data_IF_927961955658
#
_entry.id   IF_927961955658
#
_cell.length_a   1.000
_cell.length_b   1.000
_cell.length_c   1.000
_cell.angle_alpha   90.00
_cell.angle_beta   90.00
_cell.angle_gamma   90.00
#
_symmetry.space_group_name_H-M   'P 1'
#
loop_
_entity.id
_entity.type
_entity.pdbx_description
1 polymer ?
#
# COMPACT_ATOMS: atom_id res chain seq x y z
N UNK A 1 15.19 -7.07 5.30
CA UNK A 1 15.38 -6.33 6.01
C UNK A 1 16.31 -5.28 6.10
N UNK A 2 17.48 -5.07 6.24
CA UNK A 2 18.48 -4.31 5.70
C UNK A 2 18.09 -3.50 4.99
N UNK A 3 18.33 -3.76 3.94
CA UNK A 3 17.63 -2.70 2.48
C UNK A 3 16.73 -2.04 2.77
N UNK A 4 15.38 -2.40 3.71
CA UNK A 4 14.27 -1.81 3.88
C UNK A 4 14.18 -0.59 4.97
N UNK A 5 15.31 -1.00 5.29
CA UNK A 5 16.12 0.05 6.69
C UNK A 5 16.44 1.48 5.93
N UNK A 6 17.20 0.94 5.11
CA UNK A 6 18.16 1.82 4.32
C UNK A 6 17.65 2.84 3.30
N UNK A 7 16.20 2.09 2.63
CA UNK A 7 15.10 2.83 1.78
C UNK A 7 13.70 4.02 3.06
N UNK A 8 13.69 3.30 4.49
CA UNK A 8 12.90 4.04 4.82
C UNK A 8 13.85 5.10 5.43
N UNK A 9 14.96 4.76 5.70
CA UNK A 9 15.71 6.13 6.36
C UNK A 9 16.46 6.94 5.33
N UNK A 10 16.30 6.75 4.40
CA UNK A 10 16.73 7.30 3.21
C UNK A 10 15.68 8.03 2.23
N UNK A 11 15.39 8.28 0.95
CA UNK A 11 14.52 9.08 -0.11
C UNK A 11 13.18 8.53 0.46
N UNK A 12 12.83 7.14 0.46
CA UNK A 12 11.29 6.79 0.23
C UNK A 12 10.23 7.48 1.68
N UNK A 13 10.93 7.37 2.38
CA UNK A 13 10.28 8.05 3.78
C UNK A 13 9.87 9.97 4.00
N UNK A 14 10.77 10.47 2.41
CA UNK A 14 10.64 11.79 2.26
C UNK A 14 9.72 12.24 1.00
N UNK A 15 9.31 10.97 0.03
CA UNK A 15 8.03 11.02 -0.61
C UNK A 15 6.95 11.98 0.15
N UNK A 16 6.76 12.98 -0.55
CA UNK A 16 5.37 13.31 -0.45
C UNK A 16 4.26 12.05 -0.54
N UNK A 17 3.35 12.38 -0.22
CA UNK A 17 2.13 11.85 -0.20
C UNK A 17 1.82 11.87 -1.93
N UNK A 18 1.22 13.06 -2.79
CA UNK A 18 1.08 13.12 -3.71
C UNK A 18 2.49 11.58 -4.93
N UNK A 19 3.83 11.72 -4.62
CA UNK A 19 4.45 10.90 -5.23
C UNK A 19 4.31 9.64 -4.86
N UNK A 20 4.21 9.22 -3.80
CA UNK A 20 3.58 7.70 -3.20
C UNK A 20 2.37 7.28 -3.71
N UNK A 21 0.95 8.50 -4.23
CA UNK A 21 -0.18 8.29 -4.44
C UNK A 21 0.36 7.58 -6.41
N UNK A 22 1.23 9.02 -6.93
CA UNK A 22 1.58 8.15 -8.17
C UNK A 22 2.69 6.51 -8.79
N UNK A 23 3.21 6.55 -7.69
CA UNK A 23 3.42 5.19 -7.26
C UNK A 23 2.54 4.12 -7.85
N UNK A 24 1.77 4.12 -6.32
CA UNK A 24 0.48 3.12 -6.61
C UNK A 24 -0.74 2.96 -7.80
N UNK A 25 -0.85 4.13 -8.68
CA UNK A 25 -1.20 4.54 -9.54
C UNK A 25 -0.54 3.94 -11.07
N UNK A 26 0.50 4.12 -10.71
CA UNK A 26 1.70 3.53 -11.81
C UNK A 26 1.58 1.87 -11.65
N UNK A 27 1.79 1.23 -10.24
CA UNK A 27 1.77 -0.08 -10.27
C UNK A 27 0.38 -0.73 -10.60
N UNK A 28 -0.73 0.14 -10.38
CA UNK A 28 -2.25 -0.55 -11.10
C UNK A 28 -2.51 -0.56 -12.19
N UNK A 29 -1.61 0.88 -12.69
CA UNK A 29 -1.83 0.73 -14.50
C UNK A 29 -1.11 -0.74 -15.54
N UNK A 30 -0.17 -1.11 -14.50
CA UNK A 30 0.83 -2.16 -14.44
C UNK A 30 0.19 -3.13 -14.37
N UNK A 31 -0.17 -3.96 -13.06
CA UNK A 31 -1.17 -4.53 -12.72
C UNK A 31 -1.96 -4.87 -13.99
N UNK A 32 -3.46 -3.92 -14.51
CA UNK A 32 -4.13 -3.91 -15.33
C UNK A 32 -3.82 -4.17 -16.51
N UNK A 33 -2.54 -3.60 -17.23
CA UNK A 33 -1.59 -4.35 -18.35
C UNK A 33 -1.39 -5.54 -18.72
N UNK A 34 -1.03 -6.34 -17.23
CA UNK A 34 -0.45 -7.83 -17.46
C UNK A 34 -1.70 -8.45 -16.52
N UNK A 35 -2.94 -8.40 -16.49
CA UNK A 35 -3.89 -9.24 -15.46
C UNK A 35 -3.92 -10.46 -15.56
N UNK A 36 -3.77 -10.47 -17.49
CA UNK A 36 -4.39 -11.97 -17.75
C UNK A 36 -2.60 -13.05 -17.60
N UNK A 37 -1.73 -12.52 -17.39
CA UNK A 37 -0.31 -13.28 -17.05
C UNK A 37 -0.22 -13.79 -15.81
N UNK A 38 -0.63 -12.31 -14.44
CA UNK A 38 -1.14 -12.75 -12.95
C UNK A 38 -1.69 -13.25 -12.83
N UNK A 39 -3.30 -13.38 -13.75
CA UNK A 39 -4.08 -14.69 -12.86
C UNK A 39 -3.75 -15.87 -13.70
N UNK A 40 -3.20 -15.90 -14.54
CA UNK A 40 -2.85 -17.51 -15.16
C UNK A 40 -1.40 -17.70 -14.17
N UNK A 41 -0.49 -16.78 -14.13
CA UNK A 41 0.60 -17.36 -12.42
C UNK A 41 -0.72 -17.84 -11.59
N UNK A 42 -1.41 -17.36 -10.72
CA UNK A 42 -1.89 -17.48 -9.78
C UNK A 42 -3.30 -18.72 -9.93
N UNK A 43 -3.69 -18.73 -11.05
CA UNK A 43 -4.29 -19.82 -11.64
C UNK A 43 -3.02 -21.72 -11.47
N UNK A 44 -1.71 -21.24 -11.81
CA UNK A 44 -0.67 -22.11 -11.82
C UNK A 44 -0.05 -22.74 -10.59
N UNK A 45 -0.14 -21.66 -10.05
CA UNK A 45 -0.06 -22.07 -8.71
C UNK A 45 -0.93 -22.33 -7.60
N UNK A 46 -2.49 -22.10 -7.39
CA UNK A 46 -2.78 -22.57 -6.89
C UNK A 46 -3.98 -23.67 -7.10
N UNK A 47 -4.28 -23.39 -8.29
CA UNK A 47 -5.08 -24.36 -8.99
C UNK A 47 -6.24 -23.75 -9.24
N UNK A 48 -6.84 -22.87 -8.79
CA UNK A 48 -8.02 -22.23 -8.92
C UNK A 48 -8.35 -21.91 -10.01
N UNK A 49 -9.67 -22.55 -10.87
CA UNK A 49 -10.15 -21.82 -12.40
C UNK A 49 -9.94 -20.60 -12.55
N UNK A 50 -9.32 -20.39 -14.32
CA UNK A 50 -8.96 -19.21 -14.69
C UNK A 50 -9.59 -18.24 -14.39
N UNK A 51 -11.12 -18.35 -14.90
CA UNK A 51 -12.31 -17.93 -14.48
C UNK A 51 -12.27 -17.37 -12.97
N UNK A 52 -11.97 -17.35 -12.06
CA UNK A 52 -12.09 -17.20 -10.87
C UNK A 52 -10.99 -15.95 -10.84
N UNK A 53 -9.76 -16.46 -11.10
CA UNK A 53 -8.75 -15.43 -11.30
C UNK A 53 -8.81 -14.32 -11.87
N UNK A 54 -9.13 -14.58 -12.97
CA UNK A 54 -9.56 -13.46 -14.23
C UNK A 54 -10.42 -12.33 -12.80
N UNK A 55 -11.67 -13.03 -12.61
CA UNK A 55 -12.82 -12.35 -12.06
C UNK A 55 -12.46 -11.22 -10.27
N UNK A 56 -11.38 -11.70 -9.96
CA UNK A 56 -10.27 -10.65 -9.38
C UNK A 56 -9.42 -9.51 -9.82
N UNK A 57 -9.88 -9.63 -11.13
CA UNK A 57 -9.33 -7.93 -11.58
C UNK A 57 -9.51 -6.77 -10.89
N UNK A 58 -10.85 -6.68 -10.91
CA UNK A 58 -11.48 -4.77 -10.54
C UNK A 58 -11.32 -4.84 -8.69
N UNK A 59 -11.16 -6.33 -7.86
CA UNK A 59 -11.04 -5.99 -6.69
C UNK A 59 -9.21 -5.51 -6.38
N UNK A 60 -8.41 -6.33 -6.99
CA UNK A 60 -6.55 -6.25 -6.87
C UNK A 60 -6.76 -4.77 -7.50
N UNK A 61 -6.97 -4.54 -8.42
CA UNK A 61 -6.37 -3.30 -9.18
C UNK A 61 -7.27 -2.10 -8.62
N UNK A 62 -8.08 -2.00 -7.95
CA UNK A 62 -9.45 -1.24 -7.79
C UNK A 62 -8.64 -0.39 -6.26
N UNK A 63 -8.32 -1.84 -5.44
CA UNK A 63 -7.30 -1.60 -4.18
C UNK A 63 -6.57 -0.94 -4.32
N UNK A 64 -5.38 -0.88 -5.05
CA UNK A 64 -4.17 -0.40 -5.41
C UNK A 64 -4.30 1.38 -5.72
N UNK A 65 -5.50 1.57 -7.20
CA UNK A 65 -6.35 2.95 -6.96
C UNK A 65 -6.59 3.20 -5.74
N UNK A 66 -8.16 2.65 -4.60
CA UNK A 66 -7.72 2.61 -3.40
C UNK A 66 -7.24 3.62 -2.23
N UNK A 67 -5.74 3.23 -2.12
CA UNK A 67 -4.50 3.00 -1.63
C UNK A 67 -3.47 4.40 -2.55
N UNK A 68 -3.93 4.24 -3.54
CA UNK A 68 -3.32 5.55 -4.17
C UNK A 68 -4.20 6.95 -3.70
N UNK A 69 -5.40 7.09 -3.51
CA UNK A 69 -6.23 8.10 -3.23
C UNK A 69 -6.32 8.20 -1.65
N UNK A 70 -5.84 7.18 -0.94
CA UNK A 70 -5.48 7.26 0.13
C UNK A 70 -4.01 8.18 0.82
N UNK A 71 -3.08 8.16 -0.14
CA UNK A 71 -2.01 8.39 0.24
C UNK A 71 -2.09 9.62 0.06
N UNK A 72 -3.07 10.38 -0.17
CA UNK A 72 -3.19 12.11 0.22
C UNK A 72 -4.34 12.40 0.41
N UNK A 73 -4.63 11.02 1.52
CA UNK A 73 -6.17 11.54 2.44
C UNK A 73 -5.86 11.14 3.77
N UNK A 74 -4.31 11.19 4.03
CA UNK A 74 -4.03 10.81 4.92
C UNK A 74 -3.53 12.08 6.32
N UNK A 75 -4.31 12.22 6.73
CA UNK A 75 -4.32 13.59 7.58
C UNK A 75 -3.86 13.86 9.13
N UNK A 76 -3.49 14.37 9.98
CA UNK A 76 -3.21 14.99 11.36
C UNK A 76 -4.82 15.72 11.60
N UNK A 77 -4.76 16.06 12.82
CA UNK A 77 -6.37 17.14 13.38
C UNK A 77 -5.13 18.44 14.42
N UNK A 78 -6.16 19.17 13.85
CA UNK A 78 -5.35 20.06 15.08
C UNK A 78 -6.84 20.28 16.40
N UNK A 79 -6.10 20.43 17.54
CA UNK A 79 -6.74 19.80 19.10
C UNK A 79 -7.37 21.16 19.71
N UNK A 80 -8.57 21.51 19.99
CA UNK A 80 -8.53 22.61 20.88
C UNK A 80 -8.27 22.41 22.06
N UNK A 81 -7.44 23.64 23.16
CA UNK A 81 -6.91 23.14 24.21
C UNK A 81 -8.47 23.73 25.43
N UNK A 82 -8.41 22.55 26.27
CA UNK A 82 -8.95 23.21 27.47
C UNK A 82 -8.46 23.72 28.30
N UNK A 83 -7.42 24.23 28.23
CA UNK A 83 -6.60 25.18 29.22
C UNK A 83 -6.47 26.68 28.39
N UNK A 84 -6.48 27.44 29.54
CA UNK A 84 -6.41 28.89 28.73
C UNK A 84 -5.08 29.01 28.62
N UNK A 85 -4.59 29.59 27.36
CA UNK A 85 -2.97 30.16 27.03
C UNK A 85 -2.75 30.16 25.36
N UNK A 86 -1.94 30.33 24.99
CA UNK A 86 -1.70 30.35 23.56
C UNK A 86 -1.01 29.13 23.00
N UNK A 87 -1.42 27.72 23.03
CA UNK A 87 -1.12 26.90 23.63
C UNK A 87 -1.79 26.44 21.63
N UNK A 88 -0.73 25.78 20.45
CA UNK A 88 -1.31 25.10 19.61
C UNK A 88 -1.41 23.59 19.50
N UNK A 89 -2.16 22.96 19.42
CA UNK A 89 -2.03 21.32 19.61
C UNK A 89 -2.72 20.44 18.48
N UNK A 90 -1.66 19.72 17.84
CA UNK A 90 -1.88 18.98 16.66
C UNK A 90 -1.48 17.64 16.36
N UNK A 91 -1.86 16.69 15.99
CA UNK A 91 -1.62 15.70 15.46
C UNK A 91 -1.20 15.41 14.47
N UNK A 92 0.29 14.23 14.30
CA UNK A 92 0.82 13.84 13.05
C UNK A 92 0.49 12.31 12.67
N UNK A 93 0.68 12.03 11.66
CA UNK A 93 0.06 10.70 11.16
C UNK A 93 1.70 10.21 10.47
N UNK A 94 2.66 9.44 11.21
CA UNK A 94 3.93 9.06 10.70
C UNK A 94 3.69 7.46 10.43
N UNK A 95 4.43 7.26 8.90
CA UNK A 95 5.08 5.87 8.96
C UNK A 95 5.34 5.04 9.81
N UNK A 96 4.84 3.59 10.36
CA UNK A 96 5.69 3.10 11.42
C UNK A 96 6.56 2.61 11.05
N UNK A 97 7.42 2.76 10.08
CA UNK A 97 8.51 2.31 9.55
C UNK A 97 9.06 1.12 8.62
N UNK A 98 9.80 -0.18 8.71
CA UNK A 98 9.71 -1.30 8.32
C UNK A 98 8.55 -2.18 8.73
N UNK A 99 7.98 -2.83 7.58
CA UNK A 99 6.66 -3.35 8.36
C UNK A 99 6.88 -5.04 7.46
N UNK A 100 6.95 -6.22 8.41
CA UNK A 100 7.40 -7.63 7.98
C UNK A 100 5.38 -7.46 7.94
N UNK A 101 5.57 -8.76 6.46
CA UNK A 101 4.06 -9.17 6.12
C UNK A 101 4.65 -10.31 5.62
N UNK A 102 3.14 -11.19 6.14
CA UNK A 102 3.20 -12.64 5.84
C UNK A 102 2.02 -13.04 5.29
N UNK A 103 1.44 -13.32 3.93
CA UNK A 103 0.29 -13.94 3.13
C UNK A 103 0.32 -15.23 3.40
N UNK A 104 -0.83 -15.80 2.94
CA UNK A 104 -1.89 -17.04 3.35
C UNK A 104 -1.28 -17.54 1.52
N UNK A 105 -1.21 -18.86 1.23
CA UNK A 105 -1.21 -19.13 -0.18
C UNK A 105 -2.42 -18.96 -1.34
N UNK A 106 -3.77 -18.90 -0.48
CA UNK A 106 -5.34 -19.17 -1.23
C UNK A 106 -5.50 -18.08 -1.93
N UNK A 107 -4.51 -16.65 -2.09
CA UNK A 107 -4.49 -15.88 -3.20
C UNK A 107 -3.69 -14.74 -3.24
N UNK A 108 -2.55 -15.55 -3.33
CA UNK A 108 -1.19 -15.01 -3.77
C UNK A 108 -1.12 -13.66 -3.96
N UNK A 109 -1.72 -13.28 -5.37
CA UNK A 109 -1.87 -11.75 -5.73
C UNK A 109 -2.49 -10.64 -4.65
N UNK A 110 -3.82 -10.97 -4.60
CA UNK A 110 -4.42 -10.16 -3.87
C UNK A 110 -4.28 -10.09 -2.42
N UNK A 111 -3.20 -10.94 -1.88
CA UNK A 111 -3.15 -10.95 -0.08
C UNK A 111 -1.53 -10.34 -0.06
N UNK A 112 -0.71 -10.17 -1.22
CA UNK A 112 0.49 -9.57 -1.62
C UNK A 112 0.13 -7.83 -1.49
N UNK A 113 -1.10 -7.65 -2.80
CA UNK A 113 -1.87 -5.76 -2.85
C UNK A 113 -2.34 -5.36 -1.62
N UNK A 114 -2.96 -6.71 -0.86
CA UNK A 114 -3.67 -6.38 0.57
C UNK A 114 -2.43 -5.69 1.70
N UNK A 115 -1.79 -5.74 1.63
CA UNK A 115 -0.38 -5.67 2.45
C UNK A 115 0.54 -4.50 2.34
N UNK A 116 1.38 -5.05 0.88
CA UNK A 116 2.33 -3.74 0.19
C UNK A 116 1.45 -2.14 -0.52
N UNK A 117 -0.22 -2.17 -0.67
CA UNK A 117 -0.63 -0.98 -1.31
C UNK A 117 -0.82 -0.11 0.42
N UNK A 118 -1.16 -0.50 1.51
CA UNK A 118 -1.10 0.32 2.33
C UNK A 118 0.08 0.68 3.05
N UNK A 119 1.18 -0.21 3.13
CA UNK A 119 2.49 0.33 3.54
C UNK A 119 3.29 1.43 2.49
N UNK A 120 2.92 0.86 1.64
CA UNK A 120 3.51 2.10 0.41
C UNK A 120 2.74 3.30 0.75
N UNK A 121 1.35 3.69 0.47
CA UNK A 121 0.30 4.71 0.52
C UNK A 121 0.93 5.65 1.74
N UNK A 122 1.22 4.97 3.01
CA UNK A 122 1.47 5.12 4.31
C UNK A 122 2.71 5.83 4.67
N UNK A 123 4.26 5.51 3.65
CA UNK A 123 5.15 5.94 3.30
C UNK A 123 5.96 4.50 4.36
N UNK A 124 5.70 3.43 5.04
CA UNK A 124 6.44 2.71 5.55
C UNK A 124 7.28 1.78 4.09
N UNK A 125 8.67 1.09 4.44
CA UNK A 125 8.49 0.00 3.88
C UNK A 125 8.09 -0.94 3.90
N UNK A 126 8.57 -1.91 3.04
CA UNK A 126 8.14 -3.59 3.63
C UNK A 126 8.64 -4.59 2.99
N UNK A 127 8.77 -6.00 3.84
CA UNK A 127 9.26 -7.02 3.91
C UNK A 127 8.44 -8.16 3.41
N UNK A 128 7.87 -8.86 2.47
CA UNK A 128 7.05 -9.56 1.81
C UNK A 128 7.23 -11.33 2.04
N UNK A 129 6.65 -11.51 2.93
CA UNK A 129 7.18 -13.32 2.56
C UNK A 129 5.63 -14.07 2.31
#
# INVERSE_FOLDING_TARGET
VAAARVAFEGPWSKFSPYERQCVLLRIADLFEKHWEELSVSDTLDMGLPITRTLANRRRVIGMLRFYGGMATALHGEAIDNSIPGEIVTFTRREPVGVVGAIIPWNAPTAASVWKIAPALATGCTIVLK
#
